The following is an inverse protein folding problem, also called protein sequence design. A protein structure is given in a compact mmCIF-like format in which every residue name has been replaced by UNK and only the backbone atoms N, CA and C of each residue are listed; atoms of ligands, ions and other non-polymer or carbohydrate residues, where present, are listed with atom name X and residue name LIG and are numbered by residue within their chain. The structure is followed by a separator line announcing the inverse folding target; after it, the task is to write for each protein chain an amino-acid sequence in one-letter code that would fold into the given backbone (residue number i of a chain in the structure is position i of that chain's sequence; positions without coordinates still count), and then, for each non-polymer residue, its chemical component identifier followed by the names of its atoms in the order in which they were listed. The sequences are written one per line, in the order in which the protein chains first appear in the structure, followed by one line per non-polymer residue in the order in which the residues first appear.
data_IF_513556858214
#
_entry.id   IF_513556858214
#
_cell.length_a   1.000
_cell.length_b   1.000
_cell.length_c   1.000
_cell.angle_alpha   90.00
_cell.angle_beta   90.00
_cell.angle_gamma   90.00
#
_symmetry.space_group_name_H-M   'P 1'
#
loop_
_entity.id
_entity.type
_entity.pdbx_description
1 polymer ?
#
# COMPACT_ATOMS: atom_id res chain seq x y z
N UNK A 1 12.04 -5.18 38.67
CA UNK A 1 12.07 -3.83 38.18
C UNK A 1 12.91 -4.04 36.81
N UNK A 2 11.80 -3.93 35.78
CA UNK A 2 11.95 -4.47 34.31
C UNK A 2 12.53 -3.38 33.64
N UNK A 3 13.61 -2.49 33.31
CA UNK A 3 13.74 -1.66 32.60
C UNK A 3 13.71 -2.26 31.34
N UNK A 4 12.52 -1.48 30.51
CA UNK A 4 12.26 -1.86 29.36
C UNK A 4 12.67 -0.96 28.40
N UNK A 5 13.85 -0.84 27.91
CA UNK A 5 15.32 -0.07 27.15
C UNK A 5 14.14 0.07 25.79
N UNK A 6 13.58 1.20 25.93
CA UNK A 6 13.15 1.81 24.79
C UNK A 6 14.07 2.15 23.56
N UNK A 7 14.21 0.82 22.89
CA UNK A 7 14.96 1.01 21.42
C UNK A 7 15.10 2.56 21.04
N UNK A 8 16.37 3.18 20.74
CA UNK A 8 16.28 4.94 19.73
C UNK A 8 15.05 4.24 18.66
N UNK A 9 14.73 5.32 18.49
CA UNK A 9 13.62 5.26 17.05
C UNK A 9 14.88 5.94 16.26
N UNK A 10 15.40 5.00 15.47
CA UNK A 10 15.81 5.40 14.26
C UNK A 10 15.45 6.24 13.60
N UNK A 11 16.04 7.10 13.44
CA UNK A 11 15.61 8.44 12.30
C UNK A 11 15.89 8.34 10.82
N UNK A 12 16.31 6.98 10.88
CA UNK A 12 16.42 6.74 8.89
C UNK A 12 15.15 6.50 8.48
N UNK A 13 15.63 6.70 6.72
CA UNK A 13 14.06 6.93 6.52
C UNK A 13 14.03 4.96 6.28
N UNK A 14 12.42 4.58 5.93
CA UNK A 14 12.14 3.56 5.91
C UNK A 14 12.14 2.86 4.51
N UNK A 15 12.03 3.97 3.22
CA UNK A 15 12.30 3.93 2.25
C UNK A 15 13.16 4.91 2.14
N UNK A 16 14.36 4.98 1.09
CA UNK A 16 15.56 5.80 0.47
C UNK A 16 15.32 5.64 -1.36
N UNK A 17 14.42 6.55 -2.08
CA UNK A 17 14.87 6.50 -3.81
C UNK A 17 15.85 8.11 -4.18
N UNK A 18 16.95 7.31 -4.85
CA UNK A 18 17.47 8.84 -5.14
C UNK A 18 17.93 8.36 -6.57
N UNK A 19 17.37 10.03 -7.42
CA UNK A 19 18.01 10.23 -8.90
C UNK A 19 17.36 9.54 -10.12
N UNK A 20 15.61 8.53 -9.25
CA UNK A 20 15.13 7.34 -10.01
C UNK A 20 14.49 8.20 -11.66
N UNK A 21 14.72 6.94 -12.42
CA UNK A 21 14.58 7.56 -13.90
C UNK A 21 13.46 5.95 -14.18
N UNK A 22 12.41 6.47 -15.04
CA UNK A 22 11.52 5.35 -16.02
C UNK A 22 11.73 5.26 -17.41
N UNK A 23 11.63 4.76 -17.98
CA UNK A 23 11.26 4.81 -19.87
C UNK A 23 10.63 3.97 -20.28
N UNK A 24 9.57 4.10 -21.06
CA UNK A 24 8.57 3.00 -21.26
C UNK A 24 8.46 3.23 -22.94
N UNK A 25 9.16 2.17 -23.85
CA UNK A 25 9.23 2.31 -25.35
C UNK A 25 10.37 3.68 -25.37
N UNK A 26 9.92 4.81 -26.04
CA UNK A 26 10.90 5.90 -26.93
C UNK A 26 10.49 7.01 -25.62
N UNK A 27 9.18 6.63 -25.00
CA UNK A 27 8.50 7.54 -23.84
C UNK A 27 9.55 7.83 -22.57
N UNK A 28 10.10 8.78 -22.61
CA UNK A 28 10.56 9.23 -20.89
C UNK A 28 8.84 9.22 -20.37
N UNK A 29 8.81 8.20 -19.12
CA UNK A 29 7.39 8.69 -17.88
C UNK A 29 8.60 9.93 -16.89
N UNK A 30 9.59 9.55 -16.49
CA UNK A 30 10.38 10.55 -15.48
C UNK A 30 11.57 10.47 -16.03
N UNK A 31 12.28 11.30 -14.92
CA UNK A 31 13.88 11.83 -14.84
C UNK A 31 14.02 12.42 -12.95
N UNK A 32 15.21 11.96 -12.59
CA UNK A 32 15.83 12.57 -11.48
C UNK A 32 14.10 12.68 -10.31
N UNK A 33 13.81 11.52 -9.65
CA UNK A 33 12.87 11.50 -8.74
C UNK A 33 13.70 10.88 -7.74
N UNK A 34 13.43 11.97 -6.50
CA UNK A 34 14.23 11.30 -5.21
C UNK A 34 12.58 11.25 -4.06
N UNK A 35 12.73 10.13 -3.29
CA UNK A 35 11.57 10.23 -2.59
C UNK A 35 12.44 9.37 -1.23
N UNK A 36 12.18 9.58 0.01
CA UNK A 36 12.31 8.94 1.34
C UNK A 36 11.35 9.61 2.07
N UNK A 37 10.78 7.98 1.91
CA UNK A 37 9.28 7.88 3.59
C UNK A 37 10.27 7.76 4.74
N UNK A 38 10.22 8.72 5.51
CA UNK A 38 9.97 8.72 7.40
C UNK A 38 9.12 7.97 7.83
N UNK A 39 9.47 7.46 9.49
CA UNK A 39 8.73 7.26 9.72
C UNK A 39 7.40 8.04 10.83
N UNK A 40 6.08 7.62 10.33
CA UNK A 40 5.10 8.60 10.49
C UNK A 40 4.91 9.21 9.31
N UNK A 41 5.28 9.05 7.84
CA UNK A 41 5.24 9.97 6.97
C UNK A 41 4.17 9.31 5.73
N UNK A 42 3.25 10.35 5.45
CA UNK A 42 2.09 9.77 4.35
C UNK A 42 2.90 10.94 3.16
N UNK A 43 3.47 10.13 1.82
CA UNK A 43 3.83 10.78 0.53
C UNK A 43 2.44 10.18 -0.34
N UNK A 44 1.94 11.79 -1.05
CA UNK A 44 1.07 11.30 -2.77
C UNK A 44 1.62 11.30 -3.97
N UNK A 45 2.22 10.50 -4.65
CA UNK A 45 2.32 11.05 -5.90
C UNK A 45 1.18 11.16 -7.02
N UNK A 46 1.03 12.34 -7.22
CA UNK A 46 0.38 13.31 -7.89
C UNK A 46 1.27 13.15 -9.47
N UNK A 47 0.30 13.20 -10.47
CA UNK A 47 0.52 13.50 -11.89
C UNK A 47 -0.44 12.82 -12.76
N UNK A 48 -0.80 13.76 -14.02
CA UNK A 48 -1.66 12.79 -15.10
C UNK A 48 -1.14 11.33 -15.33
N UNK A 49 -2.46 10.68 -15.94
CA UNK A 49 -2.58 9.34 -16.35
C UNK A 49 -1.75 9.20 -17.40
N UNK A 50 -0.18 8.06 -16.99
CA UNK A 50 0.56 7.79 -17.62
C UNK A 50 1.87 8.29 -17.18
N UNK A 51 1.66 9.12 -16.28
CA UNK A 51 2.95 10.01 -16.00
C UNK A 51 4.12 8.66 -15.33
N UNK A 52 3.87 7.95 -14.71
CA UNK A 52 4.52 7.07 -14.25
C UNK A 52 4.77 6.56 -12.66
N UNK A 53 3.35 7.13 -12.37
CA UNK A 53 3.12 6.69 -10.68
C UNK A 53 3.34 5.49 -10.11
N UNK A 54 2.23 5.11 -11.41
CA UNK A 54 2.37 3.10 -10.82
C UNK A 54 3.93 2.62 -11.32
N UNK A 55 4.61 2.89 -12.23
CA UNK A 55 5.95 2.30 -12.48
C UNK A 55 6.84 2.90 -11.50
N UNK A 56 6.81 4.15 -11.11
CA UNK A 56 7.54 4.36 -9.58
C UNK A 56 7.12 3.42 -8.26
N UNK A 57 6.16 3.61 -8.01
CA UNK A 57 5.53 2.33 -7.09
C UNK A 57 6.03 0.94 -6.80
N UNK A 58 5.78 0.89 -8.43
CA UNK A 58 7.00 -0.73 -9.00
C UNK A 58 7.86 -0.87 -8.58
N UNK A 59 9.06 0.26 -9.45
CA UNK A 59 10.54 0.38 -8.85
C UNK A 59 10.83 0.68 -6.78
N UNK A 60 9.78 0.99 -6.14
CA UNK A 60 10.19 1.41 -4.58
C UNK A 60 9.51 0.11 -4.76
N UNK A 61 9.06 -0.63 -4.90
CA UNK A 61 8.47 -2.32 -4.01
C UNK A 61 9.16 -2.82 -4.57
N UNK A 62 10.04 -2.71 -5.30
CA UNK A 62 11.47 -4.22 -6.06
C UNK A 62 10.52 -4.76 -6.90
N UNK A 63 9.26 -4.42 -7.43
CA UNK A 63 8.72 -5.32 -8.43
C UNK A 63 8.95 -5.05 -10.02
N UNK A 64 9.72 -3.94 -10.13
CA UNK A 64 10.64 -3.76 -11.56
C UNK A 64 12.21 -2.93 -11.02
N UNK A 65 13.25 -3.08 -11.93
CA UNK A 65 14.26 -2.41 -11.49
C UNK A 65 14.36 -1.03 -11.82
N UNK A 66 15.16 -0.09 -10.97
CA UNK A 66 15.42 1.03 -11.46
C UNK A 66 15.68 1.36 -12.94
N UNK A 67 15.64 1.80 -13.74
CA UNK A 67 16.16 2.18 -14.81
C UNK A 67 17.57 3.47 -14.56
N UNK A 68 17.39 4.05 -13.61
CA UNK A 68 18.24 5.07 -13.32
C UNK A 68 18.02 5.17 -12.23
N UNK A 69 19.10 5.85 -11.27
CA UNK A 69 19.28 6.17 -9.95
C UNK A 69 19.52 4.74 -9.15
N UNK A 70 19.27 5.18 -7.65
CA UNK A 70 18.96 3.68 -6.44
C UNK A 70 18.17 3.34 -5.72
N UNK A 71 17.35 2.70 -4.82
CA UNK A 71 17.05 2.32 -4.11
C UNK A 71 17.27 1.55 -2.43
N UNK A 72 17.05 2.34 -1.65
CA UNK A 72 17.40 1.76 -0.28
C UNK A 72 16.44 1.19 0.39
N UNK A 73 15.73 0.27 0.93
CA UNK A 73 15.06 -0.03 2.15
C UNK A 73 15.25 -0.77 3.45
N UNK A 74 14.69 -0.19 4.08
CA UNK A 74 14.56 -0.64 5.56
C UNK A 74 13.59 -1.52 6.14
N UNK A 75 13.55 -2.75 5.55
CA UNK A 75 12.80 -4.17 6.12
C UNK A 75 11.58 -4.21 5.07
N UNK A 76 10.11 -4.99 5.25
CA UNK A 76 9.59 -5.13 4.54
C UNK A 76 8.32 -4.35 3.97
N UNK A 77 7.94 -4.53 3.19
CA UNK A 77 7.07 -3.59 3.09
C UNK A 77 5.57 -4.20 2.51
N UNK A 78 4.54 -3.82 2.67
CA UNK A 78 3.06 -3.60 1.45
C UNK A 78 2.73 -3.38 0.38
N UNK A 79 2.66 -4.14 -0.91
CA UNK A 79 2.39 -3.54 -1.70
C UNK A 79 0.55 -3.66 -2.10
N UNK A 80 -0.20 -2.88 -2.73
CA UNK A 80 -1.34 -3.24 -3.25
C UNK A 80 -1.27 -2.31 -4.65
N UNK A 81 -1.20 -2.83 -5.81
CA UNK A 81 -1.53 -2.53 -7.02
C UNK A 81 -2.80 -2.28 -7.45
N UNK A 82 -2.56 -1.61 -8.32
CA UNK A 82 -3.76 -0.82 -9.34
C UNK A 82 -4.73 -2.24 -9.36
N UNK A 83 -4.25 -3.28 -9.90
CA UNK A 83 -5.14 -4.84 -9.49
C UNK A 83 -5.04 -5.01 -8.49
N UNK A 84 -6.41 -6.05 -7.98
CA UNK A 84 -6.47 -6.17 -6.89
C UNK A 84 -5.97 -7.63 -6.32
N UNK A 85 -5.48 -8.20 -7.83
CA UNK A 85 -4.46 -9.35 -7.31
C UNK A 85 -5.59 -10.51 -7.26
N UNK A 86 -6.38 -10.55 -7.37
CA UNK A 86 -7.53 -11.82 -6.83
C UNK A 86 -7.92 -12.49 -8.13
N UNK A 87 -7.73 -13.75 -7.89
CA UNK A 87 -8.01 -14.95 -8.24
C UNK A 87 -9.69 -15.32 -8.98
N UNK A 88 -10.32 -14.90 -9.62
CA UNK A 88 -11.79 -15.35 -9.98
C UNK A 88 -12.65 -16.24 -9.20
N UNK A 89 -12.09 -17.70 -9.04
CA UNK A 89 -12.12 -18.49 -8.07
C UNK A 89 -12.20 -18.78 -7.30
N UNK A 90 -10.81 -18.09 -6.67
CA UNK A 90 -11.39 -17.80 -4.76
C UNK A 90 -12.28 -16.85 -4.15
N UNK A 91 -12.40 -17.06 -2.89
CA UNK A 91 -13.14 -15.85 -1.94
C UNK A 91 -12.50 -14.94 -1.20
N UNK A 92 -12.93 -14.27 -0.80
CA UNK A 92 -12.10 -13.17 0.10
C UNK A 92 -11.55 -14.11 1.23
N UNK A 93 -12.31 -15.10 1.83
CA UNK A 93 -12.16 -15.47 3.21
C UNK A 93 -10.25 -16.37 2.75
N UNK A 94 -10.37 -17.30 1.21
CA UNK A 94 -9.41 -18.53 0.91
C UNK A 94 -8.24 -17.29 0.23
N UNK A 95 -8.30 -16.18 -0.06
CA UNK A 95 -7.29 -15.11 -0.79
C UNK A 95 -6.59 -14.56 0.81
N UNK A 96 -7.22 -14.02 1.81
CA UNK A 96 -6.88 -13.64 3.06
C UNK A 96 -5.74 -14.67 3.83
N UNK A 97 -6.36 -16.18 4.20
CA UNK A 97 -5.93 -17.73 4.58
C UNK A 97 -4.59 -17.65 3.73
N UNK A 98 -4.68 -17.55 2.47
CA UNK A 98 -3.62 -17.86 1.31
C UNK A 98 -2.28 -16.72 1.83
N UNK A 99 -2.87 -15.67 2.18
CA UNK A 99 -1.94 -14.80 2.43
C UNK A 99 -1.01 -14.76 4.09
N UNK A 100 -2.37 -15.00 5.02
CA UNK A 100 -1.77 -15.13 5.71
C UNK A 100 -1.13 -16.78 5.91
N UNK A 101 -1.14 -17.54 5.73
CA UNK A 101 0.09 -18.83 5.56
C UNK A 101 1.30 -18.28 4.62
N UNK A 102 1.36 -17.69 3.62
CA UNK A 102 2.13 -17.30 3.10
C UNK A 102 3.76 -16.56 4.26
N UNK A 103 2.52 -15.08 4.77
CA UNK A 103 3.45 -14.58 5.71
C UNK A 103 3.60 -14.87 7.33
N UNK A 104 3.08 -16.20 7.17
CA UNK A 104 3.08 -16.28 8.67
C UNK A 104 2.29 -15.82 9.54
N UNK A 105 1.30 -15.06 9.44
CA UNK A 105 0.43 -14.40 9.85
C UNK A 105 -0.64 -15.05 10.87
N UNK A 106 -0.80 -15.16 12.49
CA UNK A 106 -1.47 -15.85 13.07
C UNK A 106 -3.07 -14.63 13.46
N UNK A 107 -2.98 -13.73 12.85
CA UNK A 107 -3.91 -12.69 12.44
C UNK A 107 -5.84 -13.63 12.47
N UNK A 108 -6.31 -13.58 13.03
CA UNK A 108 -7.91 -14.11 13.02
C UNK A 108 -8.70 -13.44 11.67
N UNK A 109 -8.70 -13.90 10.27
CA UNK A 109 -9.30 -13.88 9.57
C UNK A 109 -10.52 -13.10 9.38
N UNK A 110 -11.10 -14.02 10.07
CA UNK A 110 -12.77 -13.68 9.88
C UNK A 110 -13.10 -12.65 10.79
N UNK A 111 -12.14 -12.42 11.66
CA UNK A 111 -12.54 -11.18 12.01
C UNK A 111 -12.06 -9.90 11.58
N UNK A 112 -10.85 -10.01 10.76
CA UNK A 112 -10.71 -8.95 9.39
C UNK A 112 -11.34 -8.99 8.76
N UNK A 113 -12.76 -9.37 8.08
CA UNK A 113 -13.43 -9.48 7.26
C UNK A 113 -14.93 -8.95 7.67
N UNK A 114 -14.88 -9.23 8.96
CA UNK A 114 -16.31 -8.73 9.45
C UNK A 114 -16.01 -6.81 9.87
N UNK A 115 -14.71 -6.54 10.02
CA UNK A 115 -13.93 -5.39 10.23
C UNK A 115 -14.05 -4.42 8.94
N UNK A 116 -14.25 -5.30 7.93
CA UNK A 116 -13.84 -4.40 6.36
C UNK A 116 -15.32 -5.25 5.77
N UNK A 117 -16.64 -5.48 6.52
CA UNK A 117 -17.95 -5.08 5.78
C UNK A 117 -17.60 -6.44 5.15
N UNK A 118 -16.96 -7.27 5.02
CA UNK A 118 -17.23 -8.31 3.97
C UNK A 118 -17.22 -9.97 4.73
N UNK A 119 -18.04 -9.75 6.03
CA UNK A 119 -18.51 -11.52 6.64
C UNK A 119 -19.27 -11.99 5.69
N UNK A 120 -20.68 -11.23 4.79
CA UNK A 120 -21.86 -11.90 4.38
C UNK A 120 -21.14 -12.88 3.10
N UNK A 121 -20.21 -11.91 2.37
CA UNK A 121 -19.33 -12.42 1.42
C UNK A 121 -18.29 -13.00 1.14
N UNK A 122 -17.73 -13.28 2.54
CA UNK A 122 -16.46 -13.82 2.63
C UNK A 122 -16.43 -15.53 1.87
N UNK A 123 -16.89 -16.15 1.26
CA UNK A 123 -17.25 -17.43 1.12
C UNK A 123 -17.88 -17.07 -0.65
N UNK A 124 -18.05 -16.11 -0.58
CA UNK A 124 -18.76 -15.65 -2.32
C UNK A 124 -17.26 -15.47 -3.36
N UNK A 125 -17.21 -16.16 -4.45
CA UNK A 125 -16.12 -16.19 -5.47
C UNK A 125 -15.65 -14.67 -5.97
N UNK A 126 -14.30 -14.72 -6.43
CA UNK A 126 -14.32 -13.24 -6.32
C UNK A 126 -14.90 -12.32 -7.71
N UNK A 127 -14.76 -13.06 -8.56
CA UNK A 127 -15.86 -12.66 -9.88
C UNK A 127 -17.32 -12.32 -9.93
N UNK A 128 -17.87 -12.50 -8.40
CA UNK A 128 -19.49 -12.60 -8.38
C UNK A 128 -19.08 -11.43 -7.78
N UNK A 129 -18.42 -10.55 -6.77
CA UNK A 129 -18.17 -9.37 -6.14
C UNK A 129 -17.95 -8.18 -6.73
N UNK A 130 -18.68 -6.82 -6.53
CA UNK A 130 -18.53 -5.67 -6.71
C UNK A 130 -17.12 -5.35 -7.08
N UNK A 131 -17.13 -4.24 -7.32
CA UNK A 131 -15.60 -3.43 -7.25
C UNK A 131 -15.20 -3.37 -6.42
N UNK A 132 -16.04 -2.54 -4.91
CA UNK A 132 -15.54 -1.73 -3.92
C UNK A 132 -15.27 -3.63 -2.98
N UNK A 133 -16.13 -4.20 -3.16
CA UNK A 133 -16.03 -5.53 -2.38
C UNK A 133 -14.48 -6.40 -2.64
N UNK A 134 -13.95 -6.30 -4.12
CA UNK A 134 -12.83 -6.77 -4.73
C UNK A 134 -11.62 -5.74 -3.91
N UNK A 135 -11.59 -4.67 -3.94
CA UNK A 135 -11.04 -3.73 -3.21
C UNK A 135 -10.63 -3.69 -1.85
N UNK A 136 -11.83 -3.89 -1.23
CA UNK A 136 -11.61 -4.40 0.02
C UNK A 136 -10.75 -5.36 0.35
N UNK A 137 -11.43 -6.55 -0.19
CA UNK A 137 -10.97 -7.65 0.19
C UNK A 137 -8.84 -7.83 -0.02
N UNK A 138 -8.81 -6.77 -1.36
CA UNK A 138 -7.20 -6.65 -1.40
C UNK A 138 -6.62 -5.89 -0.56
N UNK A 139 -7.06 -4.69 -0.21
CA UNK A 139 -6.64 -4.17 0.88
C UNK A 139 -6.23 -4.49 2.34
N UNK A 140 -7.54 -5.50 2.26
CA UNK A 140 -7.47 -6.39 4.02
C UNK A 140 -6.24 -6.76 4.02
N UNK A 141 -5.62 -6.91 3.14
CA UNK A 141 -4.42 -7.72 3.69
C UNK A 141 -3.02 -7.33 4.12
N UNK A 142 -3.22 -5.84 4.38
CA UNK A 142 -2.98 -4.82 5.25
C UNK A 142 -2.95 -4.90 6.39
N UNK A 143 -3.90 -5.73 7.03
CA UNK A 143 -4.53 -6.30 8.30
C UNK A 143 -3.67 -7.26 8.74
N UNK A 144 -3.37 -7.86 7.38
CA UNK A 144 -2.99 -9.51 8.33
C UNK A 144 -1.31 -9.71 8.73
N UNK A 145 -0.19 -8.38 8.64
CA UNK A 145 1.02 -8.44 9.03
C UNK A 145 1.33 -6.94 9.00
N UNK A 146 1.75 -7.15 10.22
CA UNK A 146 2.26 -5.32 10.68
C UNK A 146 3.68 -5.21 9.90
N UNK A 147 3.62 -4.20 8.38
CA UNK A 147 4.67 -3.43 7.56
C UNK A 147 4.61 -2.36 8.10
N UNK A 148 5.87 -2.04 8.10
CA UNK A 148 6.21 -0.17 8.26
C UNK A 148 5.98 0.44 7.05
N UNK A 149 6.14 0.20 5.70
CA UNK A 149 5.97 0.80 5.03
C UNK A 149 4.78 0.30 3.72
N UNK A 150 4.05 0.99 3.45
CA UNK A 150 2.97 0.63 2.20
C UNK A 150 3.14 1.63 1.18
N UNK A 151 2.93 0.84 0.11
CA UNK A 151 3.37 1.49 -1.14
C UNK A 151 1.82 1.14 -1.83
N UNK A 152 0.99 2.22 -2.45
CA UNK A 152 -0.81 1.87 -2.00
C UNK A 152 -0.54 2.50 -3.90
N UNK A 153 -1.33 1.71 -4.68
CA UNK A 153 -1.74 2.37 -5.87
C UNK A 153 -3.35 2.78 -6.29
N UNK A 154 -3.54 3.78 -6.30
CA UNK A 154 -4.93 4.40 -5.79
C UNK A 154 -5.78 3.27 -5.19
N UNK A 155 -5.62 3.41 -4.53
CA UNK A 155 -6.17 2.94 -3.07
C UNK A 155 -7.81 2.77 -2.91
N UNK A 156 -8.02 4.28 -3.35
CA UNK A 156 -9.28 4.57 -2.82
C UNK A 156 -10.34 4.30 -4.11
N UNK A 157 -10.05 3.92 -5.10
CA UNK A 157 -10.69 3.47 -6.47
C UNK A 157 -11.67 2.45 -6.18
N UNK A 158 -12.71 2.63 -6.21
CA UNK A 158 -13.77 1.96 -6.48
C UNK A 158 -14.71 1.83 -4.74
N UNK A 159 -13.93 2.22 -3.81
CA UNK A 159 -14.28 2.28 -2.64
C UNK A 159 -15.83 3.25 -2.15
N UNK A 160 -16.49 3.13 -1.53
CA UNK A 160 -17.66 3.85 -1.29
C UNK A 160 -17.28 4.99 -0.55
N UNK A 161 -17.88 5.68 0.44
CA UNK A 161 -17.46 6.53 1.71
C UNK A 161 -17.35 6.10 2.41
N UNK A 162 -18.09 5.07 3.08
CA UNK A 162 -17.97 4.31 4.19
C UNK A 162 -15.87 3.70 4.07
N UNK A 163 -15.91 2.96 3.01
CA UNK A 163 -14.74 1.98 2.57
C UNK A 163 -13.92 3.30 2.46
N UNK A 164 -14.06 4.47 2.39
CA UNK A 164 -12.83 5.32 2.02
C UNK A 164 -12.72 5.60 3.63
N UNK A 165 -13.26 6.09 4.50
CA UNK A 165 -12.97 6.42 5.61
C UNK A 165 -13.08 5.10 6.42
N UNK A 166 -12.77 4.09 6.19
CA UNK A 166 -12.33 2.92 6.68
C UNK A 166 -11.06 3.05 6.80
N UNK A 167 -10.37 3.08 5.47
CA UNK A 167 -9.00 3.44 4.71
C UNK A 167 -8.62 3.99 5.26
N UNK A 168 -8.54 5.53 5.63
CA UNK A 168 -8.16 6.97 5.93
C UNK A 168 -7.99 6.72 6.87
N UNK A 169 -8.70 6.11 8.12
CA UNK A 169 -8.44 5.67 9.33
C UNK A 169 -7.40 4.50 9.90
N UNK A 170 -7.68 3.66 8.81
CA UNK A 170 -6.23 2.78 8.95
C UNK A 170 -5.32 3.53 8.72
N UNK A 171 -4.88 4.23 7.44
CA UNK A 171 -3.86 4.78 6.83
C UNK A 171 -3.61 5.72 8.19
N UNK A 172 -3.88 6.34 8.92
CA UNK A 172 -3.56 7.40 10.29
C UNK A 172 -3.23 6.37 11.21
N UNK A 173 -3.73 5.11 11.92
CA UNK A 173 -4.02 4.79 13.09
C UNK A 173 -1.55 3.79 12.42
N UNK A 174 -1.69 3.48 11.41
CA UNK A 174 -0.34 2.98 10.73
C UNK A 174 0.82 4.51 10.84
N UNK A 175 0.33 5.62 10.70
CA UNK A 175 1.19 6.57 10.25
C UNK A 175 1.37 6.74 12.00
N UNK A 176 0.77 6.83 12.58
CA UNK A 176 0.31 7.02 14.38
C UNK A 176 1.33 5.79 15.18
N UNK A 177 1.45 5.07 14.93
CA UNK A 177 2.36 3.58 14.85
C UNK A 177 3.42 3.55 14.35
N UNK A 178 4.16 4.49 14.32
CA UNK A 178 5.53 4.59 12.97
C UNK A 178 5.47 4.27 11.96
N UNK A 179 4.44 4.27 11.38
CA UNK A 179 4.74 3.21 9.71
C UNK A 179 4.85 4.52 8.75
N UNK A 180 5.27 4.02 7.27
CA UNK A 180 5.04 5.21 6.69
C UNK A 180 4.12 4.82 5.35
N UNK A 181 3.97 5.34 4.56
CA UNK A 181 3.07 5.63 3.11
C UNK A 181 3.20 6.16 2.11
N UNK A 182 3.50 6.11 0.92
CA UNK A 182 3.24 6.35 -0.28
C UNK A 182 2.00 5.85 -1.20
N UNK A 183 1.47 6.76 -1.45
CA UNK A 183 -0.16 6.04 -2.08
C UNK A 183 0.28 6.91 -3.52
N UNK A 184 -0.34 6.34 -4.81
CA UNK A 184 -0.45 7.18 -5.92
C UNK A 184 -1.76 7.52 -5.75
N UNK A 185 -2.40 8.82 -6.01
CA UNK A 185 -3.83 9.04 -6.38
C UNK A 185 -3.95 10.11 -7.45
N UNK A 186 -5.08 9.73 -8.00
CA UNK A 186 -5.69 10.78 -8.83
C UNK A 186 -6.81 11.39 -8.69
N UNK A 187 -7.08 12.75 -8.80
CA UNK A 187 -7.94 13.76 -8.36
C UNK A 187 -7.64 13.81 -6.85
N UNK A 188 -8.82 14.46 -6.66
CA UNK A 188 -8.85 14.75 -5.16
C UNK A 188 -8.51 13.47 -3.93
N UNK A 189 -8.05 14.10 -2.87
CA UNK A 189 -7.12 12.79 -1.60
C UNK A 189 -8.34 12.74 -0.83
N UNK A 190 -8.73 12.12 -0.27
CA UNK A 190 -9.87 11.58 1.16
C UNK A 190 -8.60 11.86 2.67
N UNK A 191 -7.54 11.69 2.17
CA UNK A 191 -6.52 11.96 2.93
C UNK A 191 -5.65 12.91 2.93
N UNK A 192 -5.19 13.59 4.17
CA UNK A 192 -3.90 14.80 4.09
C UNK A 192 -2.66 14.24 4.04
N UNK A 193 -1.86 14.41 3.63
CA UNK A 193 -0.43 14.19 3.27
C UNK A 193 0.55 15.42 3.80
N UNK A 194 2.27 14.58 4.37
CA UNK A 194 2.65 15.40 4.72
C UNK A 194 3.34 16.11 3.34
N UNK A 195 3.57 15.34 2.56
CA UNK A 195 4.33 15.34 1.32
C UNK A 195 3.82 15.31 -0.35
N UNK A 196 3.82 15.71 -1.04
CA UNK A 196 3.52 15.54 -2.29
C UNK A 196 4.76 15.41 -3.24
N UNK A 197 4.79 14.31 -4.10
CA UNK A 197 5.54 14.22 -5.28
C UNK A 197 5.02 14.15 -6.73
N UNK A 198 5.06 14.92 -7.71
CA UNK A 198 5.24 14.98 -8.93
C UNK A 198 5.46 14.36 -10.19
N UNK A 199 4.95 13.58 -10.52
CA UNK A 199 5.14 12.92 -12.07
C UNK A 199 5.15 13.88 -13.13
#
# INVERSE_FOLDING_TARGET
MDRRICAPVSNAPLLHGDGLGAVRGERVLFRDVSVAANPGELILLRGANGSGKTTLLRQLAGLSEAQAGTIARAGLHHWIGHTNGLKAHETPRSHLRHWARVWGSSRDVDRILNEIGLARPANVPCRMLSAGQKRRTALARLALEDRNLWLLDEPFNALDTEGQDLLAARIEAHRAAGGAVIAALHGASPIIADREVTL
#
